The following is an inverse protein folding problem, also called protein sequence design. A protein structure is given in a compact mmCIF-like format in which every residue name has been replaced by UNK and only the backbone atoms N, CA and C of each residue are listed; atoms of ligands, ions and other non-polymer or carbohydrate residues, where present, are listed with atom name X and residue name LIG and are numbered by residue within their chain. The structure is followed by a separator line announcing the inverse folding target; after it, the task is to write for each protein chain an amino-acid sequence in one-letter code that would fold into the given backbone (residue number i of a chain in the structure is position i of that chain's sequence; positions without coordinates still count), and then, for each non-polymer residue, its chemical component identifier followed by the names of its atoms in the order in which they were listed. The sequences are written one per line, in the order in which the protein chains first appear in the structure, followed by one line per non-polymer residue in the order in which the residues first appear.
data_IF_919997172179
#
_entry.id   IF_919997172179
#
_cell.length_a   1.000
_cell.length_b   1.000
_cell.length_c   1.000
_cell.angle_alpha   90.00
_cell.angle_beta   90.00
_cell.angle_gamma   90.00
#
_symmetry.space_group_name_H-M   'P 1'
#
loop_
_entity.id
_entity.type
_entity.pdbx_description
1 polymer ?
#
# COMPACT_ATOMS: atom_id res chain seq x y z
N UNK A 1 25.13 6.79 -14.78
CA UNK A 1 23.74 6.58 -13.96
C UNK A 1 23.46 5.51 -14.80
N UNK A 2 23.36 4.43 -13.91
CA UNK A 2 22.82 3.27 -14.78
C UNK A 2 20.98 3.27 -14.77
N UNK A 3 20.99 3.15 -15.96
CA UNK A 3 19.38 3.60 -16.22
C UNK A 3 18.43 2.30 -16.49
N UNK A 4 17.47 1.64 -15.82
CA UNK A 4 16.74 0.76 -15.40
C UNK A 4 15.95 0.90 -16.34
N UNK A 5 15.19 -0.28 -17.27
CA UNK A 5 13.51 0.07 -17.72
C UNK A 5 13.13 -1.00 -17.64
N UNK A 6 11.83 -0.89 -16.84
CA UNK A 6 10.65 -1.78 -16.92
C UNK A 6 9.74 -1.60 -18.31
N UNK A 7 9.04 -2.44 -18.30
CA UNK A 7 8.22 -2.41 -19.59
C UNK A 7 6.74 -3.59 -18.97
N UNK A 8 5.34 -3.31 -19.83
CA UNK A 8 4.45 -4.01 -19.62
C UNK A 8 3.33 -3.77 -20.72
N UNK A 9 2.61 -5.24 -20.61
CA UNK A 9 1.30 -4.80 -22.00
C UNK A 9 0.38 -3.45 -21.85
N UNK A 10 0.53 -2.86 -20.61
CA UNK A 10 0.00 -1.65 -20.12
C UNK A 10 0.43 -0.98 -18.96
N UNK A 11 0.65 0.59 -19.67
CA UNK A 11 1.54 1.16 -18.23
C UNK A 11 0.34 2.39 -18.09
N UNK A 12 0.14 2.42 -16.66
CA UNK A 12 -0.99 3.26 -15.70
C UNK A 12 -0.54 4.39 -15.58
N UNK A 13 -0.14 5.55 -15.99
CA UNK A 13 0.53 6.58 -15.08
C UNK A 13 -0.15 7.35 -14.03
N UNK A 14 -1.36 7.19 -14.38
CA UNK A 14 -2.44 7.75 -13.62
C UNK A 14 -2.39 9.53 -13.92
N UNK A 15 -1.63 9.97 -14.48
CA UNK A 15 -1.60 11.48 -14.93
C UNK A 15 -1.87 11.67 -16.25
N UNK A 16 -2.74 10.77 -16.86
CA UNK A 16 -2.44 10.71 -18.13
C UNK A 16 -3.07 9.05 -18.66
N UNK A 17 -3.55 9.11 -19.75
CA UNK A 17 -4.34 7.82 -20.61
C UNK A 17 -3.28 6.31 -20.34
N UNK A 18 -4.06 5.48 -20.09
CA UNK A 18 -2.73 4.23 -20.07
C UNK A 18 -2.01 4.27 -21.55
N UNK A 19 -1.06 3.83 -21.42
CA UNK A 19 -0.17 3.16 -22.57
C UNK A 19 0.01 1.86 -22.91
N UNK A 20 -0.77 1.46 -24.20
CA UNK A 20 -0.21 0.21 -24.60
C UNK A 20 1.37 0.00 -24.71
N UNK A 21 1.65 -1.38 -24.65
CA UNK A 21 3.25 -1.34 -24.53
C UNK A 21 3.92 -0.23 -24.29
N UNK A 22 3.67 0.08 -22.57
CA UNK A 22 4.29 0.98 -22.19
C UNK A 22 5.04 0.44 -21.38
N UNK A 23 6.58 1.62 -20.90
CA UNK A 23 7.80 1.63 -20.36
C UNK A 23 7.78 2.54 -19.08
N UNK A 24 8.92 2.24 -18.16
CA UNK A 24 8.89 3.12 -17.12
C UNK A 24 10.56 3.05 -17.34
N UNK A 25 11.23 3.77 -17.42
CA UNK A 25 12.77 4.34 -17.10
C UNK A 25 13.11 5.20 -15.61
N UNK A 26 13.65 4.09 -14.39
CA UNK A 26 14.77 5.10 -13.48
C UNK A 26 15.66 5.13 -13.31
N UNK A 27 15.95 5.87 -12.26
CA UNK A 27 17.63 5.49 -12.15
C UNK A 27 17.75 5.25 -10.89
N UNK A 28 18.76 4.75 -10.06
CA UNK A 28 19.10 3.78 -9.50
C UNK A 28 18.60 4.39 -7.61
N UNK A 29 18.25 5.56 -7.81
CA UNK A 29 17.46 5.89 -6.33
C UNK A 29 15.57 5.64 -6.71
N UNK A 30 15.45 5.09 -7.85
CA UNK A 30 14.36 4.89 -7.90
C UNK A 30 13.45 5.99 -8.84
N UNK A 31 14.06 7.20 -8.83
CA UNK A 31 13.47 8.29 -9.77
C UNK A 31 13.41 8.08 -10.93
N UNK A 32 12.05 7.84 -11.74
CA UNK A 32 11.13 8.20 -12.56
C UNK A 32 11.63 9.08 -13.60
N UNK A 33 12.35 8.63 -14.70
CA UNK A 33 13.01 9.85 -16.02
C UNK A 33 12.28 9.65 -17.08
N UNK A 34 11.57 8.76 -17.11
CA UNK A 34 10.96 8.87 -18.44
C UNK A 34 9.74 7.87 -18.71
N UNK A 35 9.08 7.85 -19.22
CA UNK A 35 7.42 6.70 -19.74
C UNK A 35 7.12 7.21 -20.60
N UNK A 36 6.87 6.41 -21.55
CA UNK A 36 6.48 6.04 -22.98
C UNK A 36 6.02 4.85 -23.56
N UNK A 37 5.44 4.51 -24.75
CA UNK A 37 5.17 3.18 -25.50
C UNK A 37 7.02 2.73 -26.20
N UNK A 38 7.02 1.53 -26.03
CA UNK A 38 7.98 1.36 -26.82
C UNK A 38 7.28 0.30 -28.35
N UNK A 39 8.14 1.15 -29.32
CA UNK A 39 7.98 1.09 -30.73
C UNK A 39 8.72 -0.19 -31.22
N UNK A 40 8.39 -1.51 -30.88
CA UNK A 40 9.05 -2.66 -31.41
C UNK A 40 9.91 -3.30 -30.28
N UNK A 41 10.82 -4.15 -30.31
CA UNK A 41 11.62 -4.90 -29.50
C UNK A 41 13.08 -4.11 -29.27
N UNK A 42 13.30 -3.85 -27.74
CA UNK A 42 14.44 -2.63 -27.10
C UNK A 42 15.18 -3.80 -26.50
N UNK A 43 16.29 -3.75 -26.47
CA UNK A 43 17.48 -3.69 -25.82
C UNK A 43 17.29 -3.59 -24.08
N UNK A 44 17.56 -4.70 -23.15
CA UNK A 44 17.83 -4.21 -21.82
C UNK A 44 16.64 -3.65 -21.12
N UNK A 45 15.40 -4.22 -21.67
CA UNK A 45 13.91 -3.95 -21.21
C UNK A 45 13.53 -5.12 -20.40
N UNK A 46 13.30 -4.82 -19.04
CA UNK A 46 12.65 -6.07 -18.08
C UNK A 46 10.98 -6.19 -18.85
N UNK A 47 10.56 -7.00 -19.08
CA UNK A 47 9.49 -7.02 -19.37
C UNK A 47 8.30 -7.75 -17.92
N UNK A 48 7.13 -7.80 -17.99
CA UNK A 48 6.28 -7.88 -17.01
C UNK A 48 4.75 -8.17 -17.96
N UNK A 49 4.20 -9.49 -17.88
CA UNK A 49 2.67 -9.45 -18.67
C UNK A 49 1.85 -8.99 -17.95
N UNK A 50 1.37 -7.97 -17.90
CA UNK A 50 0.38 -7.48 -16.96
C UNK A 50 -0.26 -5.67 -17.26
N UNK A 51 -0.54 -5.29 -16.22
CA UNK A 51 -0.56 -3.64 -16.11
C UNK A 51 0.86 -2.72 -14.51
N UNK A 52 1.20 -2.34 -15.24
CA UNK A 52 2.40 -1.64 -14.51
C UNK A 52 1.75 -0.30 -14.14
N UNK A 53 1.62 -0.16 -12.77
CA UNK A 53 0.99 1.14 -12.31
C UNK A 53 1.69 1.59 -11.21
N UNK A 54 1.49 2.82 -10.69
CA UNK A 54 2.45 3.16 -9.36
C UNK A 54 1.27 2.17 -8.22
N UNK A 55 2.26 2.37 -7.24
CA UNK A 55 2.28 1.96 -5.87
C UNK A 55 0.70 2.43 -5.18
N UNK A 56 -0.12 1.12 -5.44
CA UNK A 56 -1.59 2.08 -4.20
C UNK A 56 -1.55 2.67 -3.18
N UNK A 57 -2.25 3.82 -2.46
CA UNK A 57 -2.31 4.45 -1.65
C UNK A 57 -3.84 4.47 -0.60
N UNK A 58 -3.76 3.78 0.57
CA UNK A 58 -4.48 3.94 1.36
C UNK A 58 -5.12 5.12 2.32
N UNK A 59 -5.93 5.69 1.93
CA UNK A 59 -6.00 7.14 2.64
C UNK A 59 -6.67 7.62 3.54
N UNK A 60 -6.95 6.47 3.90
CA UNK A 60 -7.95 6.08 5.30
C UNK A 60 -7.67 4.45 5.95
N UNK A 61 -6.87 4.83 6.92
CA UNK A 61 -6.60 3.20 8.05
C UNK A 61 -6.79 3.59 9.32
N UNK A 62 -7.40 2.70 10.09
CA UNK A 62 -6.87 2.62 11.59
C UNK A 62 -6.33 1.58 11.89
N UNK A 63 -5.28 1.12 11.43
CA UNK A 63 -4.26 0.02 11.75
C UNK A 63 -4.17 -0.44 12.86
N UNK A 64 -4.10 0.02 14.36
CA UNK A 64 -4.49 -0.25 15.14
C UNK A 64 -5.49 -1.14 15.81
N UNK A 65 -6.24 -1.14 14.86
CA UNK A 65 -7.97 -2.10 15.08
C UNK A 65 -7.41 -3.43 14.26
N UNK A 66 -6.08 -3.78 13.92
CA UNK A 66 -6.36 -5.06 13.11
C UNK A 66 -6.80 -5.95 13.46
N UNK A 67 -6.60 -6.19 14.83
CA UNK A 67 -6.82 -7.20 15.73
C UNK A 67 -8.26 -7.49 15.75
N UNK A 68 -9.23 -6.34 15.09
CA UNK A 68 -10.54 -6.79 15.27
C UNK A 68 -11.47 -6.77 13.62
N UNK A 69 -10.33 -7.35 12.88
CA UNK A 69 -10.76 -8.22 11.65
C UNK A 69 -12.17 -9.45 11.90
N UNK A 70 -12.73 -9.28 11.18
CA UNK A 70 -13.90 -10.30 11.03
C UNK A 70 -14.45 -10.60 12.38
N UNK A 71 -14.63 -9.26 13.40
CA UNK A 71 -15.11 -9.42 14.66
C UNK A 71 -16.10 -8.52 14.62
N UNK A 72 -16.55 -7.65 13.70
CA UNK A 72 -18.01 -6.83 13.41
C UNK A 72 -19.19 -7.56 13.44
N UNK A 73 -19.92 -7.00 13.95
CA UNK A 73 -21.65 -7.43 13.25
C UNK A 73 -21.80 -6.30 12.64
N UNK A 74 -22.31 -6.80 11.22
CA UNK A 74 -22.61 -6.21 10.15
C UNK A 74 -24.28 -5.64 10.36
N UNK A 75 -24.53 -4.33 9.59
CA UNK A 75 -25.83 -3.46 9.43
C UNK A 75 -25.65 -3.13 10.47
N UNK A 76 -25.09 -2.62 11.65
CA UNK A 76 -25.03 -2.00 13.18
C UNK A 76 -25.24 -0.15 12.72
N UNK A 77 -25.19 -0.09 12.03
CA UNK A 77 -25.30 1.68 11.78
C UNK A 77 -23.68 2.24 12.22
N UNK A 78 -23.30 3.32 12.37
CA UNK A 78 -22.81 3.82 12.65
C UNK A 78 -22.24 4.02 14.14
N UNK A 79 -23.69 4.11 14.96
CA UNK A 79 -23.72 4.40 15.94
C UNK A 79 -23.02 2.64 16.65
N UNK A 80 -23.80 1.32 16.24
CA UNK A 80 -23.61 0.49 16.57
C UNK A 80 -22.17 -0.39 16.37
N UNK A 81 -21.32 0.33 15.39
CA UNK A 81 -19.68 0.27 14.64
C UNK A 81 -19.06 0.77 15.88
N UNK A 82 -19.55 2.37 16.14
CA UNK A 82 -18.65 2.91 17.25
C UNK A 82 -18.49 2.06 19.10
N UNK A 83 -19.91 1.53 19.42
CA UNK A 83 -19.64 0.84 20.08
C UNK A 83 -19.17 -0.60 20.37
N UNK A 84 -19.27 -1.29 19.42
CA UNK A 84 -18.38 -2.67 18.79
C UNK A 84 -17.27 -2.25 19.21
N UNK A 85 -16.50 -1.47 18.43
CA UNK A 85 -15.18 -0.75 18.93
C UNK A 85 -14.65 -0.44 20.36
N UNK A 86 -15.40 0.62 20.59
CA UNK A 86 -15.04 1.22 22.60
C UNK A 86 -15.36 -0.89 23.01
N UNK A 87 -16.10 -1.74 22.57
CA UNK A 87 -15.91 -2.90 23.13
C UNK A 87 -15.20 -3.86 23.55
N UNK A 88 -14.13 -4.04 22.23
CA UNK A 88 -13.58 -5.06 21.83
C UNK A 88 -12.04 -4.60 21.50
N UNK A 89 -11.71 -3.44 21.33
CA UNK A 89 -10.50 -2.80 21.03
C UNK A 89 -9.09 -3.36 22.11
N UNK A 90 -9.48 -3.85 23.48
CA UNK A 90 -8.92 -4.28 24.33
C UNK A 90 -9.17 -6.14 24.48
N UNK A 91 -9.58 -5.78 23.54
CA UNK A 91 -10.38 -7.68 23.59
C UNK A 91 -9.00 -8.60 23.28
N UNK A 92 -7.46 -7.69 22.86
CA UNK A 92 -6.75 -8.96 22.84
C UNK A 92 -5.65 -8.09 23.61
N UNK A 93 -4.31 -8.95 24.08
CA UNK A 93 -3.08 -8.94 24.68
C UNK A 93 -2.56 -7.56 23.80
N UNK A 94 -1.81 -6.66 24.19
CA UNK A 94 -0.95 -5.69 23.76
C UNK A 94 0.06 -6.35 22.78
N UNK A 95 0.86 -7.51 22.87
CA UNK A 95 1.92 -8.12 22.43
C UNK A 95 1.03 -8.58 20.97
N UNK A 96 -0.28 -9.20 21.08
CA UNK A 96 -0.90 -9.84 20.00
C UNK A 96 -0.98 -8.49 19.18
N UNK A 97 -1.93 -7.91 19.79
CA UNK A 97 -1.78 -6.87 18.65
C UNK A 97 -1.11 -6.18 17.80
N UNK A 98 -0.17 -5.67 18.55
CA UNK A 98 1.31 -5.34 17.98
C UNK A 98 1.94 -6.16 16.72
N UNK A 99 1.71 -7.40 16.94
CA UNK A 99 2.39 -8.17 16.03
C UNK A 99 1.11 -8.27 14.92
N UNK A 100 -0.12 -8.44 14.93
CA UNK A 100 -1.42 -8.00 13.83
C UNK A 100 -1.21 -6.78 13.33
N UNK A 101 -0.75 -5.76 13.91
CA UNK A 101 -0.56 -4.33 13.32
C UNK A 101 0.58 -4.72 12.22
N UNK A 102 2.12 -5.14 12.80
CA UNK A 102 3.14 -5.47 11.52
C UNK A 102 2.40 -6.45 10.59
N UNK A 103 1.55 -7.97 10.86
CA UNK A 103 0.99 -8.67 9.84
C UNK A 103 0.54 -7.65 8.54
N UNK A 104 -0.25 -6.89 9.20
CA UNK A 104 -1.30 -6.26 8.44
C UNK A 104 -0.29 -4.78 7.69
N UNK A 105 0.37 -4.74 7.69
CA UNK A 105 1.78 -3.96 7.19
C UNK A 105 2.35 -4.53 6.10
N UNK A 106 2.78 -5.77 6.33
CA UNK A 106 3.62 -6.79 5.83
C UNK A 106 2.77 -7.20 4.55
N UNK A 107 1.43 -7.40 4.75
CA UNK A 107 0.23 -7.97 3.88
C UNK A 107 0.20 -6.83 2.86
N UNK A 108 -0.26 -5.32 3.31
CA UNK A 108 -0.68 -4.88 2.82
C UNK A 108 0.72 -3.91 1.56
N UNK A 109 2.02 -3.92 2.33
CA UNK A 109 2.86 -3.90 1.38
C UNK A 109 3.17 -4.54 0.38
N UNK A 110 2.67 -6.04 0.42
CA UNK A 110 2.75 -7.72 -0.74
C UNK A 110 1.70 -7.34 -1.45
N UNK A 111 -0.06 -6.63 -1.14
CA UNK A 111 -0.77 -6.44 -2.11
C UNK A 111 -0.42 -5.25 -3.05
N UNK A 112 0.53 -4.61 -2.94
CA UNK A 112 1.13 -3.22 -3.81
C UNK A 112 0.67 -1.60 -2.89
N UNK A 113 0.06 -1.88 -1.90
CA UNK A 113 -0.15 -0.37 -0.83
C UNK A 113 1.57 0.20 -0.62
N UNK A 114 1.63 0.93 -1.38
CA UNK A 114 3.34 1.97 -1.03
C UNK A 114 2.88 3.23 0.37
N UNK A 115 1.90 3.61 0.09
CA UNK A 115 1.29 4.58 1.00
C UNK A 115 0.23 4.24 1.93
N UNK A 116 0.28 4.98 3.31
CA UNK A 116 -0.89 4.61 3.90
C UNK A 116 -1.34 6.13 5.09
N UNK A 117 -2.49 7.03 4.70
CA UNK A 117 -2.94 7.76 6.14
C UNK A 117 -3.39 6.73 7.30
N UNK A 118 -2.86 7.16 8.22
CA UNK A 118 -3.54 6.26 9.27
C UNK A 118 -3.99 7.50 10.33
N UNK A 119 -5.04 7.20 10.84
CA UNK A 119 -6.02 7.69 11.91
C UNK A 119 -5.63 6.79 13.45
N UNK A 120 -5.09 7.47 14.11
CA UNK A 120 -4.32 6.60 15.33
C UNK A 120 -4.70 7.00 16.98
N UNK A 121 -5.18 6.25 17.21
CA UNK A 121 -5.69 6.43 18.81
C UNK A 121 -4.65 6.03 20.20
N UNK A 122 -3.57 5.54 19.62
CA UNK A 122 -2.39 4.80 20.14
C UNK A 122 -1.31 4.81 19.77
N UNK A 123 -0.12 4.24 20.81
CA UNK A 123 1.04 4.57 20.02
C UNK A 123 1.57 2.83 19.19
N UNK A 124 0.87 1.99 19.58
CA UNK A 124 0.88 0.36 19.23
C UNK A 124 1.56 0.23 17.86
N UNK A 125 1.00 1.32 16.73
CA UNK A 125 1.54 1.05 15.81
C UNK A 125 2.99 2.04 15.17
N UNK A 126 3.37 2.25 16.17
CA UNK A 126 4.72 3.24 16.10
C UNK A 126 6.02 2.80 15.17
N UNK A 127 6.40 1.76 15.98
CA UNK A 127 7.55 0.65 15.71
C UNK A 127 7.14 0.05 14.44
N UNK A 128 5.47 -0.26 14.21
CA UNK A 128 5.63 -1.00 12.48
C UNK A 128 6.23 -0.16 11.88
N UNK A 129 5.33 1.22 11.87
CA UNK A 129 5.60 2.36 11.01
C UNK A 129 6.94 2.84 10.44
N UNK A 130 7.89 2.80 11.47
CA UNK A 130 9.79 3.25 11.78
C UNK A 130 9.92 2.05 10.55
N UNK A 131 9.62 0.89 10.63
CA UNK A 131 10.23 -0.61 10.39
C UNK A 131 9.59 -1.00 8.87
N UNK A 132 8.63 -0.13 8.30
CA UNK A 132 7.79 -0.97 7.15
C UNK A 132 8.45 0.26 6.05
N UNK A 133 7.97 -0.53 4.60
CA UNK A 133 8.91 0.41 3.46
C UNK A 133 7.84 1.20 2.46
N UNK A 134 6.05 1.27 3.32
CA UNK A 134 5.44 1.90 2.94
C UNK A 134 5.85 3.89 3.67
N UNK A 135 5.20 4.37 3.05
CA UNK A 135 5.00 6.17 3.54
C UNK A 135 3.80 5.89 4.10
N UNK A 136 4.14 6.51 5.37
CA UNK A 136 2.80 6.28 5.94
C UNK A 136 2.52 8.27 6.82
N UNK A 137 1.64 8.30 6.99
CA UNK A 137 1.02 9.70 7.57
C UNK A 137 0.20 9.48 8.70
N UNK A 138 0.26 9.66 10.34
CA UNK A 138 -0.41 9.53 11.21
C UNK A 138 -1.21 10.82 11.82
N UNK A 139 -2.28 10.66 11.66
CA UNK A 139 -3.17 11.73 12.26
C UNK A 139 -3.55 11.52 13.55
#
# INVERSE_FOLDING_TARGET
MTKRRISANYVFPVTGEPIKNGYVDFDENGKILEIGALEGETESTEFYNGILCPGFTNAHCHIELSHLKDKFQEKTGMSGFINQINALRDSAPKEERIALIQEQFDRMYAEGVTAMADISNCDESFDAKCRTKMYTRTF
#
